data_IF_017655694022
#
_entry.id   IF_017655694022
#
_cell.length_a   1.000
_cell.length_b   1.000
_cell.length_c   1.000
_cell.angle_alpha   90.00
_cell.angle_beta   90.00
_cell.angle_gamma   90.00
#
_symmetry.space_group_name_H-M   'P 1'
#
loop_
_entity.id
_entity.type
_entity.pdbx_description
1 polymer ?
#
# COMPACT_ATOMS: atom_id res chain seq x y z
N UNK A 1 22.14 -14.96 6.96
CA UNK A 1 21.79 -14.34 7.79
C UNK A 1 20.40 -13.56 7.99
N UNK A 2 19.34 -13.85 8.16
CA UNK A 2 17.91 -13.31 7.69
C UNK A 2 17.81 -12.17 8.23
N UNK A 3 17.52 -10.98 7.58
CA UNK A 3 17.15 -9.79 7.32
C UNK A 3 16.16 -9.44 6.85
N UNK A 4 15.73 -8.56 7.93
CA UNK A 4 14.29 -7.75 7.36
C UNK A 4 13.85 -6.04 7.67
N UNK A 5 13.68 -5.54 6.78
CA UNK A 5 13.35 -4.01 7.47
C UNK A 5 12.20 -3.51 6.62
N UNK A 6 11.58 -2.21 7.36
CA UNK A 6 10.26 -1.40 6.80
C UNK A 6 10.74 -0.54 5.39
N UNK A 7 9.89 -0.29 4.64
CA UNK A 7 10.46 1.12 3.66
C UNK A 7 9.76 2.55 4.23
N UNK A 8 10.29 3.28 3.86
CA UNK A 8 9.34 4.32 4.79
C UNK A 8 7.91 4.34 4.16
N UNK A 9 7.36 5.49 4.39
CA UNK A 9 5.68 5.55 4.40
C UNK A 9 5.23 5.43 2.55
N UNK A 10 4.94 5.28 1.56
CA UNK A 10 5.01 5.54 0.43
C UNK A 10 3.77 5.66 0.40
N UNK A 11 3.23 6.84 -0.76
CA UNK A 11 2.01 7.52 -1.28
C UNK A 11 2.25 7.46 -3.01
N UNK A 12 1.35 6.57 -3.95
CA UNK A 12 1.75 6.86 -4.62
C UNK A 12 0.51 7.22 -5.73
N UNK A 13 -0.29 6.98 -5.61
CA UNK A 13 -1.81 7.30 -5.89
C UNK A 13 -2.43 8.12 -5.08
N UNK A 14 -4.25 9.04 -5.40
CA UNK A 14 -4.65 9.66 -5.14
C UNK A 14 -6.30 9.27 -4.81
N UNK A 15 -7.11 9.47 -4.38
CA UNK A 15 -8.32 8.78 -4.25
C UNK A 15 -8.93 9.26 -5.61
N UNK A 16 -8.46 9.97 -6.58
CA UNK A 16 -8.72 10.40 -7.66
C UNK A 16 -9.03 8.98 -9.25
N UNK A 17 -10.09 9.55 -9.92
CA UNK A 17 -10.43 8.56 -11.31
C UNK A 17 -11.28 7.70 -10.40
N UNK A 18 -10.38 6.10 -10.50
CA UNK A 18 -11.38 4.81 -10.17
C UNK A 18 -10.89 4.41 -8.36
N UNK A 19 -9.94 5.04 -7.92
CA UNK A 19 -10.28 4.47 -6.49
C UNK A 19 -8.44 5.07 -6.04
N UNK A 20 -8.13 4.70 -5.09
CA UNK A 20 -6.68 4.46 -4.25
C UNK A 20 -5.76 3.56 -4.59
N UNK A 21 -4.92 3.28 -5.33
CA UNK A 21 -4.35 2.10 -5.38
C UNK A 21 -2.82 1.98 -5.18
N UNK A 22 -2.09 1.93 -3.95
CA UNK A 22 -0.60 1.79 -3.29
C UNK A 22 -0.28 0.18 -3.39
N UNK A 23 -0.07 0.07 -4.60
CA UNK A 23 0.65 -1.25 -4.83
C UNK A 23 1.73 -1.45 -4.68
N UNK A 24 2.39 -2.59 -4.38
CA UNK A 24 3.96 -2.83 -4.15
C UNK A 24 4.62 -2.61 -5.78
N UNK A 25 4.02 -3.51 -7.04
CA UNK A 25 4.80 -3.39 -8.42
C UNK A 25 4.39 -1.84 -8.92
N UNK A 26 3.55 -0.87 -7.89
CA UNK A 26 3.40 -0.19 -9.10
C UNK A 26 4.43 1.22 -8.42
N UNK A 27 4.91 0.98 -7.10
CA UNK A 27 5.98 2.05 -7.01
C UNK A 27 7.33 1.45 -7.72
N UNK A 28 7.47 2.15 -8.45
CA UNK A 28 8.86 1.86 -9.10
C UNK A 28 10.03 3.07 -9.39
N UNK A 29 10.91 3.31 -8.84
CA UNK A 29 11.67 4.37 -8.93
C UNK A 29 12.33 5.00 -9.97
N UNK A 30 12.79 5.88 -10.68
CA UNK A 30 12.99 6.55 -11.83
C UNK A 30 14.60 5.36 -12.76
N UNK A 31 14.60 4.75 -11.71
CA UNK A 31 16.19 3.52 -11.99
C UNK A 31 15.30 2.06 -12.38
N UNK A 32 14.09 2.07 -12.41
CA UNK A 32 13.15 0.95 -12.24
C UNK A 32 13.25 -0.07 -11.14
N UNK A 33 13.79 0.57 -10.10
CA UNK A 33 13.73 -0.51 -8.89
C UNK A 33 12.53 -0.33 -8.26
N UNK A 34 12.30 -1.32 -7.88
CA UNK A 34 10.87 -1.42 -6.32
C UNK A 34 11.53 -1.61 -5.01
N UNK A 35 10.35 -1.00 -4.46
CA UNK A 35 10.47 -0.79 -2.96
C UNK A 35 11.38 -1.48 -2.07
N UNK A 36 11.72 -2.74 -2.24
CA UNK A 36 12.57 -3.30 -1.50
C UNK A 36 13.58 -3.43 -2.88
N UNK A 37 14.81 -3.13 -1.74
CA UNK A 37 16.57 -3.18 -2.13
C UNK A 37 16.89 -4.84 -2.87
N UNK A 38 17.84 -4.54 -3.50
CA UNK A 38 17.91 -5.95 -4.14
C UNK A 38 18.37 -7.18 -3.69
N UNK A 39 17.52 -8.63 -4.03
CA UNK A 39 17.91 -9.31 -2.64
C UNK A 39 16.70 -9.66 -1.90
N UNK A 40 15.90 -8.79 -1.42
CA UNK A 40 14.64 -9.13 -0.55
C UNK A 40 13.51 -8.61 -1.47
N UNK A 41 12.33 -9.24 -0.76
CA UNK A 41 11.11 -9.31 -1.10
C UNK A 41 9.82 -8.78 -0.35
N UNK A 42 9.13 -7.97 -0.68
CA UNK A 42 8.00 -8.31 0.17
C UNK A 42 7.25 -9.22 0.88
N UNK A 43 6.83 -9.30 2.47
CA UNK A 43 6.61 -10.16 2.59
C UNK A 43 5.31 -10.12 4.20
N UNK A 44 4.85 -8.76 3.85
CA UNK A 44 3.73 -7.87 4.22
C UNK A 44 4.09 -6.45 4.43
N UNK A 45 2.69 -5.71 4.58
CA UNK A 45 2.92 -4.21 4.29
C UNK A 45 1.93 -3.81 5.74
N UNK A 46 2.27 -2.53 6.10
CA UNK A 46 1.53 -1.25 6.73
C UNK A 46 0.81 -0.62 6.33
N UNK A 47 -0.47 -0.54 6.69
CA UNK A 47 -1.05 0.53 5.63
C UNK A 47 -1.81 1.25 6.72
N UNK A 48 -2.06 2.81 6.13
CA UNK A 48 -3.20 3.72 7.01
C UNK A 48 -3.89 4.84 6.01
N UNK A 49 -4.54 5.51 6.71
CA UNK A 49 -5.08 6.60 6.13
C UNK A 49 -3.80 7.76 6.66
N UNK A 50 -3.67 8.29 5.27
CA UNK A 50 -2.53 9.18 4.98
C UNK A 50 -2.64 10.54 6.29
N UNK A 51 -3.60 11.14 6.18
CA UNK A 51 -3.96 11.86 6.73
C UNK A 51 -3.99 12.09 8.48
N UNK A 52 -5.28 10.77 8.57
CA UNK A 52 -5.65 10.81 10.35
C UNK A 52 -4.34 10.29 10.71
N UNK A 53 -3.67 9.21 10.07
CA UNK A 53 -2.49 8.17 10.45
C UNK A 53 -3.15 7.06 11.12
N UNK A 54 -4.83 7.05 10.96
CA UNK A 54 -5.55 5.32 11.61
C UNK A 54 -5.50 4.47 10.49
N UNK A 55 -5.12 3.48 11.26
CA UNK A 55 -4.70 2.09 10.74
C UNK A 55 -6.29 1.97 9.42
N UNK A 56 -5.63 1.12 8.18
CA UNK A 56 -6.67 0.97 7.38
C UNK A 56 -8.02 0.78 7.81
N UNK A 57 -7.91 -0.47 8.69
CA UNK A 57 -9.55 -0.98 8.96
C UNK A 57 -10.37 0.23 10.13
N UNK A 58 -9.83 1.19 10.26
CA UNK A 58 -10.66 2.20 11.03
C UNK A 58 -11.34 3.35 10.08
N UNK A 59 -11.09 3.32 8.81
CA UNK A 59 -11.49 3.84 7.39
C UNK A 59 -13.05 3.30 7.45
N UNK A 60 -13.23 2.11 7.75
CA UNK A 60 -15.11 1.97 7.37
C UNK A 60 -15.22 1.72 6.01
N UNK A 61 -14.34 1.55 4.56
CA UNK A 61 -14.42 1.34 3.44
C UNK A 61 -14.06 -0.28 2.80
N UNK A 62 -14.65 -0.67 1.70
CA UNK A 62 -14.61 -1.94 1.18
C UNK A 62 -13.13 -1.68 0.40
N UNK A 63 -12.04 -2.53 1.29
CA UNK A 63 -11.03 -2.95 0.49
C UNK A 63 -10.77 -4.41 -0.29
N UNK A 64 -10.39 -4.00 -1.70
CA UNK A 64 -10.00 -4.81 -2.16
C UNK A 64 -9.18 -6.28 -1.42
N UNK A 65 -9.95 -7.63 -1.47
CA UNK A 65 -9.49 -8.81 -0.77
C UNK A 65 -8.00 -9.12 -1.14
N UNK A 66 -7.54 -9.04 -2.13
CA UNK A 66 -6.29 -9.16 -2.32
C UNK A 66 -5.10 -8.17 -1.86
N UNK A 67 -5.63 -7.04 -1.56
CA UNK A 67 -5.06 -6.05 -1.44
C UNK A 67 -5.20 -5.51 0.03
N UNK A 68 -5.61 -6.19 1.21
CA UNK A 68 -6.34 -6.04 2.25
C UNK A 68 -5.18 -5.34 3.24
N UNK A 69 -4.54 -4.80 2.75
CA UNK A 69 -2.84 -4.45 3.42
C UNK A 69 -1.98 -5.66 3.51
N UNK A 70 -2.05 -6.76 2.41
CA UNK A 70 -1.00 -7.30 2.22
C UNK A 70 0.41 -7.30 1.75
N UNK A 71 1.37 -7.98 1.39
CA UNK A 71 2.26 -7.86 0.60
C UNK A 71 2.84 -7.49 -0.95
N UNK A 72 1.11 -7.52 -1.33
CA UNK A 72 0.99 -7.06 -2.55
C UNK A 72 0.57 -5.21 -2.69
N UNK A 73 0.26 -4.93 -1.16
CA UNK A 73 -0.39 -3.36 -0.77
C UNK A 73 -1.40 -3.27 -0.13
N UNK A 74 -2.63 -1.71 -0.71
CA UNK A 74 -3.33 -1.86 -0.43
C UNK A 74 -4.22 -0.96 -2.19
N UNK A 75 -5.39 -1.51 -1.97
CA UNK A 75 -6.32 -0.33 -2.56
C UNK A 75 -8.21 -0.34 -2.72
N UNK A 76 -8.33 0.57 -2.52
CA UNK A 76 -9.83 1.17 -2.32
C UNK A 76 -10.17 1.54 -3.92
N UNK A 77 -11.70 1.05 -3.96
CA UNK A 77 -11.83 1.49 -5.61
C UNK A 77 -12.95 2.27 -5.14
N UNK A 78 -13.33 3.37 -5.43
CA UNK A 78 -14.64 4.62 -5.65
C UNK A 78 -15.79 3.98 -5.78
N UNK A 79 -16.04 3.02 -7.39
CA UNK A 79 -16.92 2.23 -7.70
C UNK A 79 -17.48 1.23 -6.35
N UNK A 80 -17.19 0.53 -5.67
CA UNK A 80 -17.60 -0.27 -3.79
C UNK A 80 -17.48 0.77 -3.02
N UNK A 81 -17.14 1.59 -3.15
CA UNK A 81 -17.68 2.72 -1.95
C UNK A 81 -19.48 3.14 -1.74
N UNK A 82 -20.04 3.36 -0.29
CA UNK A 82 -21.46 3.95 -0.45
C UNK A 82 -21.49 5.30 -0.93
N UNK A 83 -20.57 5.52 -0.96
CA UNK A 83 -19.98 7.26 -0.68
C UNK A 83 -19.36 7.52 -1.89
N UNK A 84 -18.95 7.00 -3.05
CA UNK A 84 -18.43 6.26 -4.54
C UNK A 84 -17.08 7.18 -4.24
N UNK A 85 -16.33 7.15 -3.14
CA UNK A 85 -15.02 8.07 -2.88
C UNK A 85 -14.13 7.07 -1.69
N UNK A 86 -12.93 6.94 -2.02
CA UNK A 86 -11.97 6.32 -0.67
C UNK A 86 -11.10 7.40 -0.46
N UNK A 87 -10.99 6.83 0.98
CA UNK A 87 -9.67 7.69 1.70
C UNK A 87 -8.80 7.63 1.11
N UNK A 88 -7.85 8.66 1.20
CA UNK A 88 -6.21 8.81 0.63
C UNK A 88 -5.15 7.74 1.72
N UNK A 89 -4.64 6.94 1.16
CA UNK A 89 -3.98 5.86 1.99
C UNK A 89 -2.59 6.19 1.72
N UNK A 90 -1.54 5.81 2.52
CA UNK A 90 -0.27 5.65 2.34
C UNK A 90 0.03 4.15 3.05
N UNK A 91 1.26 3.70 2.63
CA UNK A 91 1.37 2.38 2.65
C UNK A 91 3.04 1.90 3.06
N UNK A 92 3.66 1.48 4.10
CA UNK A 92 5.20 0.76 4.30
C UNK A 92 5.34 -1.10 3.96
N UNK A 93 5.78 -1.50 3.17
CA UNK A 93 6.48 -2.86 2.87
C UNK A 93 7.65 -3.18 3.64
N UNK A 94 7.02 -4.65 4.28
CA UNK A 94 8.19 -5.54 5.65
C UNK A 94 8.82 -6.10 4.35
N UNK A 95 10.02 -6.01 4.05
CA UNK A 95 10.85 -6.18 3.23
C UNK A 95 11.97 -7.51 4.08
N UNK A 96 12.36 -8.76 3.08
CA UNK A 96 12.67 -9.60 4.01
C UNK A 96 13.85 -10.54 2.61
N UNK A 97 14.96 -10.93 3.65
CA UNK A 97 15.73 -11.64 2.73
C UNK A 97 16.34 -12.85 3.76
N UNK A 98 16.50 -13.76 3.69
CA UNK A 98 16.48 -15.26 4.36
C UNK A 98 18.03 -15.41 4.48
#
# INVERSE_FOLDING_TARGET
HAASYWTHWLDRDHPSGTGDYELYHAFVNRDNRPPCRSGYKPVGADCRIKYSKKPWYEGNEVIRECHRCTDWGISCVNKFQPDRWCNDYEVRFLCYKP
#
